data_IF_744920667376
#
_entry.id   IF_744920667376
#
_cell.length_a   1.000
_cell.length_b   1.000
_cell.length_c   1.000
_cell.angle_alpha   90.00
_cell.angle_beta   90.00
_cell.angle_gamma   90.00
#
_symmetry.space_group_name_H-M   'P 1'
#
loop_
_entity.id
_entity.type
_entity.pdbx_description
1 polymer ?
#
# COMPACT_ATOMS: atom_id res chain seq x y z
N UNK A 1 6.99 -34.19 31.98
CA UNK A 1 7.59 -34.70 31.11
C UNK A 1 8.01 -33.14 30.40
N UNK A 2 9.17 -32.09 29.87
CA UNK A 2 9.18 -31.34 29.47
C UNK A 2 8.85 -30.76 27.84
N UNK A 3 8.12 -29.89 27.77
CA UNK A 3 7.56 -29.63 26.98
C UNK A 3 9.53 -28.65 26.05
N UNK A 4 10.11 -29.66 25.60
CA UNK A 4 10.80 -29.29 24.44
C UNK A 4 10.21 -28.39 23.52
N UNK A 5 10.71 -27.01 23.64
CA UNK A 5 10.43 -25.79 22.80
C UNK A 5 11.35 -26.47 21.48
N UNK A 6 11.15 -27.07 20.42
CA UNK A 6 11.48 -27.43 19.09
C UNK A 6 12.12 -25.56 19.06
N UNK A 7 13.38 -25.44 19.25
CA UNK A 7 13.84 -23.86 18.01
C UNK A 7 13.28 -24.19 16.44
N UNK A 8 12.25 -23.39 16.28
CA UNK A 8 12.32 -23.70 14.74
C UNK A 8 13.16 -22.83 14.31
N UNK A 9 14.06 -23.84 13.47
CA UNK A 9 15.02 -22.98 12.63
C UNK A 9 14.44 -22.12 11.59
N UNK A 10 14.67 -21.44 11.40
CA UNK A 10 14.31 -19.96 10.17
C UNK A 10 14.59 -20.74 8.78
N UNK A 11 13.70 -20.55 7.85
CA UNK A 11 14.15 -21.40 6.21
C UNK A 11 15.50 -20.92 5.54
N UNK A 12 16.13 -21.47 5.20
CA UNK A 12 17.71 -21.70 4.83
C UNK A 12 17.60 -20.63 4.16
N UNK A 13 16.89 -19.89 3.32
CA UNK A 13 16.81 -18.62 2.39
C UNK A 13 16.77 -17.79 3.23
N UNK A 14 16.04 -17.25 4.59
CA UNK A 14 16.21 -16.73 5.12
C UNK A 14 17.74 -16.24 5.97
N UNK A 15 18.30 -17.56 5.99
CA UNK A 15 19.73 -17.19 6.73
C UNK A 15 20.80 -16.61 5.84
N UNK A 16 20.50 -17.26 4.25
CA UNK A 16 21.33 -17.03 3.34
C UNK A 16 21.31 -15.15 3.17
N UNK A 17 20.49 -14.71 2.91
CA UNK A 17 20.01 -13.50 2.70
C UNK A 17 20.73 -12.96 4.08
N UNK A 18 20.51 -12.85 5.68
CA UNK A 18 21.02 -12.42 6.80
C UNK A 18 22.54 -12.22 6.71
N UNK A 19 23.03 -13.62 6.07
CA UNK A 19 24.60 -13.51 5.98
C UNK A 19 25.19 -12.62 4.75
N UNK A 20 24.64 -12.62 3.86
CA UNK A 20 24.82 -11.90 2.91
C UNK A 20 24.92 -10.19 3.39
N UNK A 21 23.68 -9.51 4.23
CA UNK A 21 23.73 -8.48 5.05
C UNK A 21 24.93 -8.12 5.67
N UNK A 22 25.36 -9.52 6.96
CA UNK A 22 26.38 -9.40 7.59
C UNK A 22 27.28 -8.89 6.82
N UNK A 23 28.52 -9.80 6.01
CA UNK A 23 28.78 -9.54 4.78
C UNK A 23 28.91 -7.89 4.11
N UNK A 24 27.89 -7.50 4.07
CA UNK A 24 27.84 -6.45 2.98
C UNK A 24 27.97 -5.18 3.70
N UNK A 25 27.65 -5.59 5.63
CA UNK A 25 27.88 -4.33 6.41
C UNK A 25 28.75 -4.66 7.30
N UNK A 26 30.07 -5.43 7.08
CA UNK A 26 31.46 -5.23 7.57
C UNK A 26 31.19 -6.13 8.79
N UNK A 27 29.81 -7.04 8.97
CA UNK A 27 30.64 -7.97 10.16
C UNK A 27 31.77 -9.20 9.69
N UNK A 28 32.27 -9.24 10.75
CA UNK A 28 33.67 -10.43 10.54
C UNK A 28 32.73 -11.87 10.86
N UNK A 29 33.26 -12.71 9.44
CA UNK A 29 32.82 -13.93 9.22
C UNK A 29 33.28 -14.48 10.71
N UNK A 30 32.39 -15.75 11.16
CA UNK A 30 32.97 -16.79 12.46
C UNK A 30 32.98 -15.59 13.90
N UNK A 31 32.75 -14.35 13.79
CA UNK A 31 32.22 -13.70 14.86
C UNK A 31 30.97 -13.03 15.03
N UNK A 32 30.20 -13.19 13.89
CA UNK A 32 28.67 -12.60 14.38
C UNK A 32 28.13 -13.70 14.62
N UNK A 33 26.74 -13.00 15.58
CA UNK A 33 25.80 -14.39 15.93
C UNK A 33 24.42 -13.78 14.94
N UNK A 34 23.37 -14.49 14.90
CA UNK A 34 22.06 -14.24 13.96
C UNK A 34 20.98 -14.75 15.22
N UNK A 35 20.51 -13.77 14.98
CA UNK A 35 19.49 -13.69 16.92
C UNK A 35 18.02 -13.66 16.16
N UNK A 36 16.72 -14.37 16.16
CA UNK A 36 15.76 -14.08 16.56
C UNK A 36 14.29 -13.95 17.21
N UNK A 37 13.89 -12.41 17.21
CA UNK A 37 12.84 -12.39 17.74
C UNK A 37 11.22 -12.56 17.31
N UNK A 38 10.99 -13.70 17.64
CA UNK A 38 9.60 -14.44 17.36
C UNK A 38 8.49 -13.90 18.36
N UNK A 39 8.75 -13.56 19.09
CA UNK A 39 8.08 -12.31 20.28
C UNK A 39 7.42 -10.72 19.24
N UNK A 40 8.04 -10.68 18.15
CA UNK A 40 7.74 -9.54 17.61
C UNK A 40 7.19 -9.63 16.35
N UNK A 41 6.38 -11.32 16.47
CA UNK A 41 5.71 -11.43 15.48
C UNK A 41 4.17 -10.42 14.93
N UNK A 42 4.03 -10.25 14.15
CA UNK A 42 3.53 -9.20 13.63
C UNK A 42 2.21 -9.36 14.42
N UNK A 43 1.47 -8.51 15.63
CA UNK A 43 0.10 -8.91 16.27
C UNK A 43 -1.14 -8.98 15.36
N UNK A 44 -2.18 -9.71 15.68
CA UNK A 44 -3.23 -9.72 14.66
C UNK A 44 -3.87 -8.87 13.91
N UNK A 45 -3.52 -9.41 12.73
CA UNK A 45 -4.21 -8.17 11.63
C UNK A 45 -3.30 -7.11 11.17
N UNK A 46 -1.88 -7.35 11.48
CA UNK A 46 -0.84 -6.99 11.00
C UNK A 46 0.12 -7.29 9.97
N UNK A 47 -0.63 -8.67 9.24
CA UNK A 47 0.54 -9.04 8.30
C UNK A 47 -0.98 -10.17 7.14
N UNK A 48 -1.64 -8.97 6.55
CA UNK A 48 -2.54 -9.85 5.80
C UNK A 48 -1.95 -10.78 4.38
N UNK A 49 -0.65 -10.36 4.12
CA UNK A 49 0.02 -11.32 2.51
C UNK A 49 1.56 -11.68 3.42
N UNK A 50 2.00 -11.43 4.43
CA UNK A 50 2.80 -12.59 4.76
C UNK A 50 3.31 -12.07 6.33
N UNK A 51 3.97 -13.09 6.94
CA UNK A 51 4.53 -13.20 8.20
C UNK A 51 5.53 -12.14 8.37
N UNK A 52 5.87 -11.48 9.55
CA UNK A 52 6.91 -10.19 9.86
C UNK A 52 7.20 -11.13 11.32
N UNK A 53 8.39 -10.99 11.32
CA UNK A 53 9.54 -11.28 12.76
C UNK A 53 11.02 -10.25 12.50
N UNK A 54 11.66 -10.25 14.02
CA UNK A 54 12.94 -9.65 14.28
C UNK A 54 14.25 -10.33 13.90
N UNK A 55 15.19 -10.28 13.05
CA UNK A 55 16.24 -10.29 13.13
C UNK A 55 17.39 -9.46 13.70
N UNK A 56 18.44 -10.02 14.18
CA UNK A 56 19.42 -9.34 15.11
C UNK A 56 20.62 -9.76 14.62
N UNK A 57 21.63 -9.15 13.41
CA UNK A 57 22.88 -9.70 13.56
C UNK A 57 23.84 -9.01 14.82
N UNK A 58 24.43 -9.52 15.56
CA UNK A 58 25.58 -9.48 16.63
C UNK A 58 26.79 -9.99 16.48
N UNK A 59 28.01 -9.05 16.99
CA UNK A 59 29.38 -9.13 17.06
C UNK A 59 29.86 -8.54 18.37
N UNK A 60 30.58 -8.95 19.00
CA UNK A 60 31.32 -8.36 20.25
C UNK A 60 32.11 -6.94 20.12
N UNK A 61 31.92 -5.91 20.31
CA UNK A 61 32.38 -4.25 20.29
C UNK A 61 31.90 -3.50 18.80
N UNK A 62 30.65 -3.82 18.32
CA UNK A 62 30.09 -3.13 17.44
C UNK A 62 28.46 -3.49 18.06
N UNK A 63 27.76 -1.97 17.72
CA UNK A 63 26.38 -2.16 17.47
C UNK A 63 25.69 -3.29 16.63
N UNK A 64 24.28 -3.65 17.37
CA UNK A 64 23.84 -4.82 16.77
C UNK A 64 22.98 -4.13 15.58
N UNK A 65 23.11 -4.80 14.50
CA UNK A 65 22.04 -4.64 13.27
C UNK A 65 20.70 -6.01 13.65
N UNK A 66 19.71 -4.47 13.51
CA UNK A 66 18.03 -4.80 13.84
C UNK A 66 17.49 -4.53 12.64
N UNK A 67 16.61 -5.63 12.08
CA UNK A 67 16.58 -6.24 11.23
C UNK A 67 14.62 -6.44 11.26
N UNK A 68 13.80 -5.84 10.13
CA UNK A 68 12.39 -6.77 10.04
C UNK A 68 12.66 -7.47 8.68
N UNK A 69 12.26 -8.84 9.28
CA UNK A 69 11.97 -9.45 8.27
C UNK A 69 10.73 -9.87 7.53
N UNK A 70 10.14 -9.61 6.70
CA UNK A 70 9.02 -10.15 5.66
C UNK A 70 9.46 -11.45 5.14
N UNK A 71 8.31 -12.18 5.37
CA UNK A 71 8.37 -13.51 4.88
C UNK A 71 7.00 -14.20 4.17
N UNK A 72 6.63 -15.10 3.20
CA UNK A 72 5.65 -15.80 2.70
C UNK A 72 4.63 -16.36 4.24
N UNK A 73 3.72 -16.75 3.97
CA UNK A 73 2.83 -17.18 5.11
C UNK A 73 3.30 -18.72 5.14
N UNK A 74 2.88 -19.26 6.35
CA UNK A 74 3.34 -21.03 6.45
C UNK A 74 2.12 -21.64 5.68
N UNK A 75 1.07 -20.89 6.05
CA UNK A 75 -0.28 -21.78 5.24
C UNK A 75 0.28 -21.99 3.14
N UNK A 76 -0.17 -23.08 3.22
CA UNK A 76 0.27 -23.31 1.53
C UNK A 76 -0.48 -22.24 0.47
N UNK A 77 -1.89 -22.48 0.79
CA UNK A 77 -2.65 -21.33 -0.26
C UNK A 77 -2.39 -19.76 -0.32
N UNK A 78 -2.25 -19.21 1.44
CA UNK A 78 -1.81 -18.16 1.43
C UNK A 78 -0.19 -17.92 0.47
N UNK A 79 0.36 -18.74 0.55
CA UNK A 79 1.81 -18.93 0.37
C UNK A 79 1.89 -18.61 -1.13
N UNK A 80 0.87 -19.52 -1.93
CA UNK A 80 0.32 -19.29 -3.72
C UNK A 80 0.14 -17.75 -3.88
N UNK A 81 -1.55 -17.72 -3.14
CA UNK A 81 -2.02 -16.25 -3.20
C UNK A 81 -1.22 -14.87 -3.15
N UNK A 82 0.22 -15.16 -1.78
CA UNK A 82 1.21 -13.71 -1.80
C UNK A 82 2.15 -13.85 -2.47
N UNK A 83 2.84 -15.13 -3.31
CA UNK A 83 3.68 -15.08 -3.90
C UNK A 83 4.32 -13.66 -5.40
N UNK A 84 3.12 -13.65 -6.06
CA UNK A 84 3.13 -12.57 -6.81
C UNK A 84 3.24 -11.10 -5.96
N UNK A 85 2.94 -11.19 -5.03
CA UNK A 85 3.26 -9.65 -4.17
C UNK A 85 4.39 -9.27 -3.64
N UNK A 86 4.91 -10.69 -3.06
CA UNK A 86 6.25 -10.47 -2.55
C UNK A 86 6.95 -10.59 -3.98
N UNK A 87 7.28 -10.95 -5.25
CA UNK A 87 7.94 -10.80 -6.35
C UNK A 87 7.62 -9.47 -6.71
N UNK A 88 6.65 -8.60 -6.60
CA UNK A 88 6.57 -7.13 -6.93
C UNK A 88 7.55 -6.61 -6.10
N UNK A 89 7.21 -6.51 -4.83
CA UNK A 89 8.14 -6.17 -3.32
C UNK A 89 9.45 -6.15 -3.88
N UNK A 90 10.10 -7.22 -3.83
CA UNK A 90 11.40 -7.65 -4.61
C UNK A 90 11.68 -6.54 -5.87
N UNK A 91 10.78 -6.83 -6.78
CA UNK A 91 11.13 -5.97 -7.48
C UNK A 91 11.10 -4.36 -7.66
N UNK A 92 10.37 -4.10 -6.78
CA UNK A 92 10.43 -2.31 -6.00
C UNK A 92 11.79 -2.17 -5.39
N UNK A 93 11.99 -2.88 -4.47
CA UNK A 93 13.18 -2.83 -4.04
C UNK A 93 14.81 -2.86 -4.33
N UNK A 94 14.45 -3.72 -5.35
CA UNK A 94 15.93 -4.29 -6.40
C UNK A 94 15.91 -3.62 -7.46
N UNK A 95 14.91 -3.26 -8.11
CA UNK A 95 14.75 -2.31 -9.55
C UNK A 95 14.67 -1.22 -9.51
N UNK A 96 13.37 -0.54 -8.94
CA UNK A 96 12.23 0.76 -9.10
C UNK A 96 13.15 1.70 -8.10
N UNK A 97 13.02 1.55 -7.04
CA UNK A 97 13.58 2.17 -6.36
C UNK A 97 15.10 2.46 -6.02
N UNK A 98 15.94 1.66 -6.42
CA UNK A 98 17.65 2.30 -6.91
C UNK A 98 17.62 3.01 -7.84
N UNK A 99 16.62 2.39 -8.85
CA UNK A 99 17.04 3.09 -10.30
C UNK A 99 16.26 4.72 -10.11
N UNK A 100 15.13 4.69 -9.26
CA UNK A 100 14.60 6.26 -8.87
C UNK A 100 15.95 7.29 -8.33
N UNK A 101 16.51 6.61 -7.05
CA UNK A 101 17.55 7.11 -6.38
C UNK A 101 18.81 7.34 -6.92
N UNK A 102 19.35 6.69 -8.00
CA UNK A 102 20.10 7.07 -9.18
C UNK A 102 20.06 8.41 -9.80
N UNK A 103 18.41 8.27 -10.40
CA UNK A 103 18.02 9.07 -11.19
C UNK A 103 18.05 10.22 -10.27
N UNK A 104 17.79 10.93 -9.15
CA UNK A 104 17.38 11.78 -8.84
C UNK A 104 18.95 12.13 -8.52
N UNK A 105 19.99 11.64 -8.03
CA UNK A 105 21.23 11.91 -7.86
C UNK A 105 22.25 12.26 -8.95
N UNK A 106 21.63 11.91 -10.13
CA UNK A 106 22.11 12.52 -11.57
C UNK A 106 21.61 13.56 -11.62
N UNK A 107 20.49 14.08 -11.42
CA UNK A 107 19.96 15.20 -11.65
C UNK A 107 20.93 16.16 -10.42
N UNK A 108 21.66 16.05 -9.17
CA UNK A 108 21.82 16.78 -8.47
C UNK A 108 21.09 17.09 -7.18
N UNK A 109 20.34 15.97 -6.95
CA UNK A 109 19.38 16.12 -5.70
C UNK A 109 20.01 15.28 -4.71
N UNK A 110 20.33 16.01 -3.60
CA UNK A 110 20.28 15.20 -2.03
C UNK A 110 18.83 14.73 -1.57
N UNK A 111 19.49 13.78 -0.90
CA UNK A 111 18.09 13.16 -0.03
C UNK A 111 17.01 13.35 0.97
N UNK A 112 17.14 15.07 1.25
CA UNK A 112 16.39 15.53 1.78
C UNK A 112 15.25 16.36 0.59
N UNK A 113 15.58 16.49 -0.73
CA UNK A 113 14.97 17.69 -1.25
C UNK A 113 14.28 16.02 -2.29
N UNK A 114 14.81 15.37 -2.52
CA UNK A 114 13.55 14.34 -3.45
C UNK A 114 13.04 12.96 -2.89
N UNK A 115 12.90 12.29 -3.32
CA UNK A 115 11.98 11.34 -2.86
C UNK A 115 12.88 9.99 -2.41
N UNK A 116 13.45 10.11 -1.30
CA UNK A 116 14.07 9.03 -0.49
C UNK A 116 13.13 8.03 0.52
N UNK A 117 11.86 8.81 0.54
CA UNK A 117 11.12 7.93 1.80
C UNK A 117 10.89 6.82 1.92
N UNK A 118 11.18 5.76 1.94
CA UNK A 118 11.57 3.97 1.85
C UNK A 118 12.54 3.98 3.14
N UNK A 119 12.24 2.71 3.80
CA UNK A 119 13.57 1.91 4.38
C UNK A 119 14.27 1.58 3.81
N UNK A 120 15.38 1.49 4.23
CA UNK A 120 16.44 0.60 4.10
C UNK A 120 16.37 -0.34 3.63
N UNK A 121 16.09 -1.18 2.35
CA UNK A 121 16.06 -2.35 2.35
C UNK A 121 17.41 -3.26 2.21
N UNK A 122 17.88 -3.89 2.62
CA UNK A 122 18.98 -4.53 2.71
C UNK A 122 19.31 -5.89 2.20
N UNK A 123 18.28 -6.59 1.61
CA UNK A 123 18.16 -7.67 1.15
C UNK A 123 16.74 -8.45 0.80
N UNK A 124 16.13 -8.20 -0.83
CA UNK A 124 14.73 -8.54 -1.17
C UNK A 124 15.48 -9.95 -2.06
N UNK A 125 14.16 -11.06 -1.54
CA UNK A 125 14.49 -12.08 -3.04
C UNK A 125 13.51 -12.86 -2.89
N UNK A 126 13.22 -13.18 -4.25
CA UNK A 126 11.42 -13.89 -4.37
C UNK A 126 11.98 -15.06 -5.68
N UNK A 127 12.29 -16.42 -5.13
CA UNK A 127 12.21 -17.41 -6.17
C UNK A 127 10.88 -18.69 -6.00
N UNK A 128 10.37 -17.73 -7.54
CA UNK A 128 9.08 -18.22 -8.12
C UNK A 128 8.79 -20.02 -8.11
N UNK A 129 9.64 -20.30 -8.75
CA UNK A 129 9.72 -21.81 -8.40
C UNK A 129 9.90 -22.74 -7.15
N UNK A 130 10.53 -21.96 -6.34
CA UNK A 130 10.70 -22.82 -5.17
C UNK A 130 9.74 -22.44 -3.81
N UNK A 131 8.74 -21.34 -4.56
CA UNK A 131 8.33 -20.76 -3.84
C UNK A 131 8.98 -19.76 -2.09
N UNK A 132 9.94 -19.82 -2.51
CA UNK A 132 10.73 -18.99 -1.39
C UNK A 132 10.58 -17.06 -1.31
N UNK A 133 10.35 -16.93 -0.13
CA UNK A 133 10.42 -15.08 -0.52
C UNK A 133 11.13 -14.18 0.60
N UNK A 134 11.50 -13.77 0.30
CA UNK A 134 12.01 -12.38 2.01
C UNK A 134 12.40 -11.00 1.70
N UNK A 135 11.86 -10.68 2.65
CA UNK A 135 12.01 -8.75 2.18
C UNK A 135 12.74 -8.49 3.86
N UNK A 136 14.27 -8.24 3.73
CA UNK A 136 14.77 -7.86 4.82
C UNK A 136 14.76 -6.11 4.90
N UNK A 137 14.63 -5.39 5.56
CA UNK A 137 14.99 -4.24 6.21
C UNK A 137 15.34 -3.63 7.33
N UNK A 138 15.53 -2.63 7.37
CA UNK A 138 15.71 -1.66 8.87
C UNK A 138 14.44 -1.62 9.74
N UNK A 139 14.47 -1.88 11.04
CA UNK A 139 13.64 -1.53 12.22
C UNK A 139 13.83 0.18 12.08
N UNK A 140 12.23 0.28 11.78
CA UNK A 140 11.84 2.27 11.94
C UNK A 140 11.72 2.68 13.20
N UNK A 141 11.26 1.64 14.09
CA UNK A 141 10.90 2.36 14.99
C UNK A 141 12.02 2.64 16.10
N UNK A 142 13.07 1.97 15.60
CA UNK A 142 14.35 2.58 16.41
C UNK A 142 15.05 4.06 16.19
N UNK A 143 14.53 4.05 14.87
CA UNK A 143 14.36 5.80 14.33
C UNK A 143 12.98 6.65 15.11
N UNK A 144 12.03 5.89 15.41
CA UNK A 144 11.47 6.76 16.42
C UNK A 144 9.52 7.17 15.19
N UNK A 145 9.66 5.88 14.06
CA UNK A 145 9.28 6.08 13.38
C UNK A 145 7.91 5.26 13.74
N UNK A 146 6.71 5.81 14.00
CA UNK A 146 5.36 5.10 14.75
C UNK A 146 4.20 5.28 13.66
N UNK A 147 3.34 3.86 13.32
CA UNK A 147 2.07 3.90 12.71
C UNK A 147 1.27 4.76 13.17
N UNK A 148 0.42 5.45 11.97
CA UNK A 148 -0.63 5.75 12.92
C UNK A 148 -1.91 5.07 13.47
N UNK A 149 -2.97 5.76 14.22
CA UNK A 149 -4.14 4.40 14.90
C UNK A 149 -4.93 4.13 13.42
N UNK A 150 -4.72 2.96 12.80
CA UNK A 150 -6.31 2.76 11.63
C UNK A 150 -7.33 3.38 12.06
N UNK A 151 -7.52 3.03 13.24
CA UNK A 151 -9.29 2.99 13.65
C UNK A 151 -9.70 4.66 14.30
N UNK A 152 -8.63 5.67 13.80
CA UNK A 152 -8.67 6.82 13.80
C UNK A 152 -8.91 7.65 12.40
N UNK A 153 -9.58 8.83 11.74
CA UNK A 153 -9.36 9.33 10.24
C UNK A 153 -7.83 9.41 10.92
N UNK A 154 -7.17 10.20 9.38
CA UNK A 154 -5.78 10.53 9.66
C UNK A 154 -6.40 12.06 9.66
N UNK A 155 -5.45 12.86 10.06
CA UNK A 155 -5.54 14.21 10.29
C UNK A 155 -4.71 15.03 9.54
N UNK A 156 -4.99 16.52 9.33
CA UNK A 156 -4.61 17.08 8.04
C UNK A 156 -3.47 17.36 8.07
N UNK A 157 -2.35 17.34 9.12
CA UNK A 157 -0.95 17.64 8.81
C UNK A 157 -0.45 16.16 8.30
N UNK A 158 -0.59 14.84 8.84
CA UNK A 158 -0.36 13.78 8.40
C UNK A 158 -0.86 13.73 6.77
N UNK A 159 -2.20 13.77 6.27
CA UNK A 159 -2.46 13.56 5.16
C UNK A 159 -1.38 14.29 4.15
N UNK A 160 -1.42 16.21 4.87
CA UNK A 160 -0.55 16.68 3.52
C UNK A 160 1.13 16.27 3.53
N UNK A 161 1.27 15.78 4.66
CA UNK A 161 2.52 15.36 4.58
C UNK A 161 2.63 14.54 3.43
N UNK A 162 1.49 13.06 3.89
CA UNK A 162 1.71 12.27 2.62
C UNK A 162 1.66 12.74 1.06
N UNK A 163 0.29 13.50 1.01
CA UNK A 163 0.50 14.26 -0.33
C UNK A 163 1.67 14.88 -0.83
N UNK A 164 2.41 15.86 0.16
CA UNK A 164 3.92 16.03 -0.55
C UNK A 164 4.93 14.98 -0.70
N UNK A 165 4.88 13.97 -0.03
CA UNK A 165 5.86 12.78 -0.49
C UNK A 165 4.91 11.94 -1.95
N UNK A 166 4.26 11.80 -2.40
CA UNK A 166 3.55 11.69 -3.24
C UNK A 166 3.69 12.08 -4.03
N UNK A 167 3.41 13.14 -3.89
CA UNK A 167 3.66 14.51 -4.83
C UNK A 167 5.39 14.32 -5.88
N UNK A 168 6.21 14.21 -4.65
CA UNK A 168 7.53 13.91 -5.22
C UNK A 168 8.19 12.87 -5.88
N UNK A 169 6.90 11.30 -5.25
CA UNK A 169 7.72 10.29 -5.52
C UNK A 169 7.07 10.06 -7.21
N UNK A 170 5.63 10.54 -7.83
CA UNK A 170 5.09 10.63 -8.40
C UNK A 170 6.03 11.62 -10.09
N UNK A 171 6.64 12.79 -9.03
CA UNK A 171 7.56 13.54 -10.28
C UNK A 171 8.62 12.58 -10.56
N UNK A 172 9.02 12.06 -9.60
CA UNK A 172 10.19 10.94 -9.97
C UNK A 172 10.15 10.33 -11.76
N UNK A 173 8.52 9.58 -11.19
CA UNK A 173 8.06 8.79 -12.42
C UNK A 173 8.12 9.46 -13.95
N UNK A 174 7.55 10.68 -13.83
CA UNK A 174 7.40 11.19 -14.68
C UNK A 174 8.55 11.85 -15.37
N UNK A 175 9.21 12.69 -14.73
CA UNK A 175 11.03 13.08 -15.48
C UNK A 175 11.79 11.86 -15.98
N UNK A 176 11.51 10.47 -14.92
CA UNK A 176 12.42 9.60 -15.48
C UNK A 176 11.63 9.00 -17.15
N UNK A 177 10.38 8.94 -16.70
CA UNK A 177 9.36 8.34 -18.33
C UNK A 177 10.02 9.36 -19.37
N UNK A 178 9.97 10.14 -19.12
CA UNK A 178 10.79 11.59 -20.12
C UNK A 178 12.10 11.42 -20.35
N UNK A 179 12.57 11.25 -19.87
CA UNK A 179 14.06 12.01 -20.19
C UNK A 179 15.15 10.26 -20.00
N UNK A 180 14.69 9.31 -19.53
CA UNK A 180 15.25 8.04 -19.29
C UNK A 180 14.51 6.64 -19.84
N UNK A 181 13.43 6.96 -21.17
CA UNK A 181 12.36 6.09 -21.17
C UNK A 181 13.00 4.26 -22.00
N UNK A 182 14.22 4.44 -21.75
CA UNK A 182 14.39 3.19 -22.21
C UNK A 182 14.73 2.44 -20.50
N UNK A 183 15.07 2.93 -19.52
CA UNK A 183 15.44 2.61 -18.55
C UNK A 183 13.90 2.72 -17.44
N UNK A 184 13.30 3.39 -18.19
CA UNK A 184 11.75 3.35 -17.25
C UNK A 184 10.78 2.32 -17.93
N UNK A 185 11.42 1.45 -19.58
CA UNK A 185 10.18 1.37 -20.17
C UNK A 185 9.62 0.04 -19.36
N UNK A 186 10.44 -0.69 -19.23
CA UNK A 186 10.54 -2.39 -18.55
C UNK A 186 8.94 -2.19 -16.82
N UNK A 187 9.29 -0.87 -17.02
CA UNK A 187 8.14 -1.04 -15.65
C UNK A 187 6.99 -0.42 -15.55
N UNK A 188 7.16 0.22 -17.22
CA UNK A 188 5.09 0.39 -17.38
C UNK A 188 4.35 -1.37 -17.40
N UNK A 189 5.10 -2.35 -17.43
CA UNK A 189 4.41 -3.60 -17.74
C UNK A 189 3.88 -4.31 -15.96
N UNK A 190 3.94 -3.17 -14.80
CA UNK A 190 3.44 -3.43 -13.68
C UNK A 190 2.11 -3.14 -14.05
N UNK A 191 1.98 -4.43 -13.94
CA UNK A 191 -0.22 -4.36 -13.99
C UNK A 191 -0.50 -4.45 -12.74
N UNK A 192 -1.46 -4.18 -12.22
CA UNK A 192 -2.34 -4.22 -10.68
C UNK A 192 -2.38 -5.43 -10.87
N UNK A 193 -2.52 -6.28 -9.71
CA UNK A 193 -2.67 -7.42 -9.09
C UNK A 193 -4.00 -8.17 -9.22
N UNK A 194 -5.08 -7.20 -8.77
CA UNK A 194 -6.40 -6.90 -8.88
C UNK A 194 -6.71 -7.76 -10.29
N UNK A 195 -6.44 -6.61 -10.93
CA UNK A 195 -7.03 -7.03 -12.61
C UNK A 195 -6.48 -8.37 -12.72
N UNK A 196 -5.09 -8.86 -12.63
CA UNK A 196 -4.70 -10.08 -12.84
C UNK A 196 -5.40 -11.24 -12.42
N UNK A 197 -5.84 -11.03 -11.13
CA UNK A 197 -6.88 -12.20 -10.62
C UNK A 197 -8.28 -12.15 -11.24
N UNK A 198 -8.78 -10.64 -11.77
CA UNK A 198 -10.13 -10.79 -12.60
C UNK A 198 -10.01 -11.22 -13.93
N UNK A 199 -8.66 -11.59 -14.70
CA UNK A 199 -8.39 -11.99 -16.23
C UNK A 199 -8.40 -13.42 -15.74
N UNK A 200 -8.24 -13.75 -14.60
CA UNK A 200 -7.89 -15.64 -13.87
C UNK A 200 -8.89 -16.14 -13.73
N UNK A 201 -10.39 -15.69 -13.45
CA UNK A 201 -11.29 -15.98 -12.51
C UNK A 201 -12.34 -16.61 -13.90
N UNK A 202 -12.05 -17.55 -14.96
CA UNK A 202 -13.18 -17.69 -15.76
C UNK A 202 -14.51 -18.12 -15.03
N UNK A 203 -14.75 -18.54 -13.88
CA UNK A 203 -16.10 -18.33 -12.96
C UNK A 203 -16.80 -17.38 -12.68
N UNK A 204 -16.03 -15.97 -12.87
CA UNK A 204 -16.91 -14.85 -12.73
C UNK A 204 -16.85 -14.97 -10.94
N UNK A 205 -16.19 -15.44 -10.17
CA UNK A 205 -16.28 -15.40 -8.85
C UNK A 205 -15.64 -14.09 -7.83
N UNK A 206 -15.13 -13.21 -8.61
CA UNK A 206 -14.83 -12.16 -8.27
C UNK A 206 -15.71 -10.97 -8.65
N UNK A 207 -16.51 -10.78 -9.72
CA UNK A 207 -17.38 -10.26 -9.94
C UNK A 207 -18.48 -10.44 -8.66
N UNK A 208 -18.96 -11.95 -8.53
CA UNK A 208 -20.26 -12.12 -7.64
C UNK A 208 -19.67 -11.58 -6.53
N UNK A 209 -18.43 -11.61 -5.97
CA UNK A 209 -18.03 -10.63 -4.58
C UNK A 209 -18.25 -9.23 -4.57
N UNK A 210 -17.67 -8.42 -5.73
CA UNK A 210 -17.65 -7.09 -5.86
C UNK A 210 -19.24 -6.85 -6.07
N UNK A 211 -20.38 -7.90 -6.41
CA UNK A 211 -21.67 -7.58 -6.42
C UNK A 211 -22.38 -7.40 -5.01
N UNK A 212 -22.12 -8.31 -4.07
CA UNK A 212 -22.14 -8.51 -2.51
C UNK A 212 -21.56 -7.28 -2.23
N UNK A 213 -20.42 -6.71 -2.26
CA UNK A 213 -19.89 -5.40 -1.47
C UNK A 213 -20.66 -4.45 -1.93
N UNK A 214 -21.11 -4.60 -3.54
CA UNK A 214 -21.95 -3.36 -3.91
C UNK A 214 -23.17 -3.50 -3.32
N UNK A 215 -23.67 -4.31 -2.82
CA UNK A 215 -24.96 -4.10 -2.23
C UNK A 215 -25.10 -4.12 -1.06
N UNK A 216 -24.02 -4.46 -0.15
CA UNK A 216 -23.94 -4.42 1.19
C UNK A 216 -23.35 -2.57 1.49
N UNK A 217 -22.71 -1.96 0.53
CA UNK A 217 -22.96 -0.77 0.58
C UNK A 217 -24.43 0.61 -0.02
N UNK A 218 -24.71 -0.41 -0.96
CA UNK A 218 -26.63 0.46 -0.84
C UNK A 218 -26.88 0.37 0.29
N UNK A 219 -27.25 -0.40 0.58
CA UNK A 219 -27.77 -0.48 2.02
C UNK A 219 -28.02 0.61 2.91
N UNK A 220 -26.20 1.11 3.03
CA UNK A 220 -26.16 2.21 4.14
C UNK A 220 -26.36 3.28 3.48
N UNK A 221 -26.87 3.55 2.62
CA UNK A 221 -27.78 4.77 2.14
C UNK A 221 -29.35 4.91 2.59
N UNK A 222 -29.60 6.34 3.65
CA UNK A 222 -30.73 6.59 3.87
C UNK A 222 -31.93 7.02 3.15
N UNK A 223 -33.17 7.13 3.54
CA UNK A 223 -34.08 7.34 2.64
C UNK A 223 -33.98 9.14 1.78
N UNK A 224 -33.82 9.98 2.43
CA UNK A 224 -33.13 11.11 2.45
C UNK A 224 -32.29 11.32 1.21
N UNK A 225 -30.95 10.54 0.78
CA UNK A 225 -29.75 10.18 -0.05
C UNK A 225 -30.76 10.12 -1.33
N UNK A 226 -31.94 10.61 -1.85
CA UNK A 226 -31.98 10.03 -2.93
C UNK A 226 -31.40 10.25 -4.27
N UNK A 227 -30.28 11.31 -4.52
CA UNK A 227 -29.81 11.30 -5.29
C UNK A 227 -28.65 10.97 -5.89
N UNK A 228 -27.93 10.20 -4.27
CA UNK A 228 -27.01 9.53 -3.90
C UNK A 228 -27.24 7.87 -4.37
N UNK A 229 -28.53 7.93 -4.20
CA UNK A 229 -28.88 5.87 -4.58
C UNK A 229 -28.99 6.43 -6.09
N UNK A 230 -29.61 7.33 -6.45
CA UNK A 230 -29.80 7.37 -7.99
C UNK A 230 -28.57 7.19 -9.10
N UNK A 231 -27.40 7.82 -8.60
CA UNK A 231 -25.92 7.84 -8.86
C UNK A 231 -25.23 6.38 -8.68
N UNK A 232 -25.87 6.06 -7.25
CA UNK A 232 -24.59 4.89 -7.15
C UNK A 232 -25.36 3.53 -8.13
N UNK A 233 -26.96 3.34 -8.27
CA UNK A 233 -27.11 2.53 -8.62
C UNK A 233 -26.74 2.27 -10.35
N UNK A 234 -25.84 3.04 -11.31
CA UNK A 234 -25.22 2.95 -12.14
C UNK A 234 -24.33 2.47 -11.93
N UNK A 235 -23.05 1.90 -11.23
CA UNK A 235 -22.44 1.35 -10.88
C UNK A 235 -23.01 -0.13 -10.84
N UNK A 236 -24.34 -0.53 -10.22
CA UNK A 236 -24.66 -1.90 -10.42
C UNK A 236 -24.47 -2.52 -11.39
N UNK A 237 -23.55 -3.77 -11.36
CA UNK A 237 -23.61 -4.65 -12.55
C UNK A 237 -22.08 -4.26 -13.37
N UNK A 238 -21.53 -2.87 -13.12
CA UNK A 238 -20.22 -2.52 -13.62
C UNK A 238 -19.17 -2.22 -12.94
N UNK A 239 -19.00 -2.76 -11.55
CA UNK A 239 -17.78 -2.23 -10.50
C UNK A 239 -16.81 -3.16 -10.98
N UNK A 240 -16.79 -4.51 -11.29
CA UNK A 240 -15.85 -4.98 -11.85
C UNK A 240 -14.94 -4.30 -13.09
N UNK A 241 -16.29 -4.18 -14.11
CA UNK A 241 -15.20 -2.93 -15.22
C UNK A 241 -14.83 -1.51 -15.31
N UNK A 242 -15.74 -1.11 -13.98
CA UNK A 242 -14.80 0.09 -13.56
C UNK A 242 -13.71 0.25 -12.84
N UNK A 243 -13.86 -0.82 -11.83
CA UNK A 243 -12.52 -0.74 -11.62
C UNK A 243 -11.06 -1.26 -12.49
N UNK A 244 -11.02 -2.18 -13.47
CA UNK A 244 -10.67 -2.52 -14.47
C UNK A 244 -9.87 -1.40 -15.46
N UNK A 245 -11.00 -0.66 -15.60
CA UNK A 245 -11.03 0.69 -16.40
C UNK A 245 -10.32 1.86 -15.80
N UNK A 246 -10.26 1.96 -14.49
CA UNK A 246 -9.59 2.49 -13.36
C UNK A 246 -8.15 2.31 -13.38
N UNK A 247 -7.67 1.14 -13.37
CA UNK A 247 -6.59 0.40 -12.95
C UNK A 247 -5.87 0.10 -14.61
N UNK A 248 -6.58 0.60 -15.60
CA UNK A 248 -5.52 0.62 -16.62
C UNK A 248 -4.52 1.76 -17.35
N UNK A 249 -3.33 1.37 -17.07
CA UNK A 249 -2.19 2.39 -18.16
C UNK A 249 -2.56 3.09 -18.85
N UNK A 250 -2.70 2.28 -20.05
CA UNK A 250 -3.49 2.27 -21.44
C UNK A 250 -3.91 3.72 -21.16
N UNK A 251 -5.68 3.90 -20.72
CA UNK A 251 -6.21 4.68 -19.92
C UNK A 251 -5.79 5.87 -19.56
N UNK A 252 -4.33 5.76 -18.32
CA UNK A 252 -3.53 7.22 -17.96
C UNK A 252 -2.86 7.72 -19.05
N UNK A 253 -2.26 7.00 -19.79
CA UNK A 253 -1.11 7.73 -21.05
C UNK A 253 -1.91 8.73 -21.69
N UNK A 254 -0.71 9.77 -21.69
CA UNK A 254 0.42 9.65 -21.50
C UNK A 254 1.03 10.47 -19.94
N UNK A 255 0.13 10.10 -19.08
CA UNK A 255 0.20 11.02 -17.76
C UNK A 255 -0.05 9.53 -16.67
N UNK A 256 0.39 8.05 -16.77
CA UNK A 256 0.39 7.58 -16.04
C UNK A 256 1.70 7.47 -15.40
N UNK A 257 2.31 6.40 -14.23
CA UNK A 257 3.32 6.57 -13.23
C UNK A 257 3.28 5.39 -12.60
N UNK A 258 4.83 5.21 -11.85
CA UNK A 258 4.78 4.05 -10.99
C UNK A 258 4.09 4.59 -9.40
N UNK A 259 2.83 4.13 -9.49
CA UNK A 259 2.50 4.44 -8.10
C UNK A 259 2.76 3.56 -6.80
N UNK A 260 2.45 3.73 -5.27
CA UNK A 260 2.64 2.63 -4.63
C UNK A 260 1.92 1.57 -4.46
N UNK A 261 -0.07 2.24 -5.00
CA UNK A 261 -0.36 1.17 -5.04
C UNK A 261 -1.48 0.64 -3.71
N UNK A 262 -0.58 0.74 -2.59
CA UNK A 262 -1.19 -0.05 -1.08
C UNK A 262 -1.14 1.67 -0.12
N UNK A 263 -2.08 2.80 -0.88
CA UNK A 263 -1.55 3.80 -0.27
C UNK A 263 -2.91 4.17 1.01
N UNK A 264 -2.65 3.20 2.36
CA UNK A 264 -3.62 3.56 3.08
C UNK A 264 -2.57 3.86 4.50
N UNK A 265 -3.35 4.50 5.42
CA UNK A 265 -2.66 4.97 6.35
C UNK A 265 -1.41 3.84 7.59
N UNK A 266 -1.85 2.26 7.18
CA UNK A 266 -1.05 1.20 7.59
C UNK A 266 0.57 1.30 7.06
N UNK A 267 0.51 1.76 5.96
CA UNK A 267 1.71 1.95 5.28
C UNK A 267 2.27 2.70 5.51
N UNK A 268 1.98 3.61 6.39
CA UNK A 268 2.65 4.90 6.58
C UNK A 268 3.28 5.13 8.05
N UNK A 269 4.79 5.22 8.11
CA UNK A 269 5.06 5.97 9.45
C UNK A 269 5.86 6.97 9.47
N UNK A 270 5.45 7.75 10.81
CA UNK A 270 5.94 8.68 11.16
C UNK A 270 6.85 9.41 12.54
N UNK A 271 7.63 10.11 12.25
CA UNK A 271 8.66 10.86 13.48
C UNK A 271 7.48 12.30 13.61
N UNK A 272 8.05 12.52 14.66
CA UNK A 272 7.23 13.87 15.20
C UNK A 272 8.36 15.03 15.72
N UNK A 273 7.70 16.13 15.48
CA UNK A 273 8.67 17.17 16.31
C UNK A 273 8.70 16.56 17.84
N UNK A 274 9.53 16.87 18.89
CA UNK A 274 9.90 16.27 20.07
C UNK A 274 8.81 16.29 20.99
N UNK A 275 7.70 18.25 20.91
CA UNK A 275 6.73 18.37 22.28
C UNK A 275 5.47 18.55 21.31
N UNK A 276 5.23 18.22 20.00
CA UNK A 276 4.27 18.62 19.05
C UNK A 276 3.94 17.58 18.37
N UNK A 277 2.21 17.39 18.26
CA UNK A 277 1.95 16.12 17.68
C UNK A 277 1.57 16.09 16.07
N UNK A 278 2.73 17.17 15.41
CA UNK A 278 3.14 17.51 14.18
C UNK A 278 3.72 16.40 13.62
N UNK A 279 3.04 16.01 12.39
CA UNK A 279 4.37 15.07 11.80
C UNK A 279 5.74 15.09 11.29
N UNK A 280 6.85 14.97 11.31
CA UNK A 280 8.24 15.81 10.94
C UNK A 280 8.65 14.97 9.58
N UNK A 281 9.00 13.80 9.71
CA UNK A 281 9.30 12.97 8.53
C UNK A 281 7.82 11.56 8.49
N UNK A 282 8.36 10.97 7.18
CA UNK A 282 7.03 10.05 6.55
C UNK A 282 8.37 8.85 5.90
N UNK A 283 7.90 7.63 6.05
CA UNK A 283 8.34 6.72 5.50
C UNK A 283 7.33 5.70 5.02
N UNK A 284 7.27 5.12 3.40
CA UNK A 284 6.21 5.11 2.80
C UNK A 284 6.75 3.00 2.75
N UNK A 285 6.38 2.28 3.49
CA UNK A 285 6.28 0.95 3.51
C UNK A 285 5.11 0.11 2.52
N UNK A 286 5.92 -1.42 2.28
CA UNK A 286 4.58 -2.38 1.82
C UNK A 286 4.14 -2.15 0.26
N UNK A 287 5.13 -2.48 -0.56
CA UNK A 287 5.25 -1.70 -1.93
C UNK A 287 5.06 -2.89 -2.95
N UNK A 288 3.80 -3.83 -2.53
CA UNK A 288 3.49 -5.58 -2.88
C UNK A 288 2.19 -5.20 -3.73
N UNK A 289 1.70 -3.96 -3.96
CA UNK A 289 0.51 -3.63 -4.80
C UNK A 289 1.18 -2.66 -5.79
N UNK A 290 2.78 -1.96 -5.87
CA UNK A 290 2.93 -1.20 -6.95
C UNK A 290 2.74 -1.52 -8.29
N UNK A 291 2.30 -0.69 -8.99
CA UNK A 291 1.72 -0.42 -10.05
C UNK A 291 1.88 0.54 -11.15
N UNK A 292 1.37 0.54 -12.73
CA UNK A 292 2.12 2.03 -13.65
C UNK A 292 0.40 1.91 -13.79
N UNK A 293 0.03 3.10 -13.40
CA UNK A 293 -1.48 3.65 -13.22
C UNK A 293 -1.35 5.37 -13.62
N UNK A 294 -2.52 5.80 -13.29
CA UNK A 294 -2.91 6.94 -12.81
C UNK A 294 -2.48 7.64 -11.27
N UNK A 295 -1.85 8.78 -11.70
CA UNK A 295 -0.70 8.90 -10.23
C UNK A 295 -2.65 9.41 -9.04
N UNK A 296 -3.34 9.31 -9.74
CA UNK A 296 -4.83 9.45 -8.80
C UNK A 296 -5.62 8.27 -7.97
N UNK A 297 -4.92 7.36 -8.52
CA UNK A 297 -5.31 6.05 -7.34
C UNK A 297 -4.86 6.29 -6.42
N UNK A 298 -3.34 6.58 -6.00
CA UNK A 298 -2.83 6.92 -4.98
C UNK A 298 -3.84 7.53 -3.84
N UNK A 299 -3.95 8.62 -4.44
CA UNK A 299 -4.56 10.02 -3.82
C UNK A 299 -5.97 9.44 -3.57
N UNK A 300 -7.05 9.08 -4.69
CA UNK A 300 -8.34 8.65 -3.99
C UNK A 300 -8.69 7.79 -3.07
N UNK A 301 -7.48 6.31 -3.08
CA UNK A 301 -7.37 5.27 -2.47
C UNK A 301 -6.74 6.00 -1.01
N UNK A 302 -6.04 6.67 -0.58
CA UNK A 302 -5.64 7.48 0.75
C UNK A 302 -6.91 8.13 1.44
N UNK A 303 -7.58 9.24 0.30
CA UNK A 303 -8.43 10.27 0.76
C UNK A 303 -9.43 9.72 1.16
N UNK A 304 -10.04 8.56 0.94
CA UNK A 304 -11.93 8.43 0.86
C UNK A 304 -11.49 6.95 1.77
N UNK A 305 -10.46 6.46 1.87
CA UNK A 305 -10.29 5.32 2.95
C UNK A 305 -9.76 5.74 4.26
N UNK A 306 -8.81 6.78 4.79
CA UNK A 306 -8.25 7.39 5.32
C UNK A 306 -8.52 8.59 6.45
N UNK A 307 -10.29 9.14 5.63
CA UNK A 307 -10.92 10.21 6.11
C UNK A 307 -12.06 9.80 6.10
N UNK A 308 -12.57 10.86 7.18
CA UNK A 308 -14.35 10.67 7.01
C UNK A 308 -14.66 11.91 6.02
N UNK A 309 -16.54 12.02 5.91
CA UNK A 309 -17.17 13.17 5.24
C UNK A 309 -16.40 14.35 5.54
N UNK A 310 -16.75 14.75 7.02
CA UNK A 310 -16.57 16.01 7.41
C UNK A 310 -15.01 16.49 6.78
N UNK A 311 -13.88 15.80 6.88
CA UNK A 311 -12.32 15.78 6.73
C UNK A 311 -12.94 15.79 5.08
N UNK A 312 -13.30 15.22 4.44
CA UNK A 312 -13.49 16.12 2.93
C UNK A 312 -14.18 16.85 2.56
N UNK A 313 -15.18 17.46 3.23
CA UNK A 313 -16.13 18.76 3.14
C UNK A 313 -14.90 19.56 3.43
N UNK A 314 -14.31 19.54 4.19
CA UNK A 314 -13.38 20.78 4.35
C UNK A 314 -12.03 21.15 3.74
N UNK A 315 -11.14 20.38 3.29
CA UNK A 315 -9.74 19.93 3.25
C UNK A 315 -9.68 19.40 2.26
N UNK A 316 -10.53 18.55 1.03
CA UNK A 316 -10.37 17.77 -0.12
C UNK A 316 -9.52 18.77 -1.17
N UNK A 317 -9.61 20.01 -1.69
CA UNK A 317 -9.20 20.48 -2.12
C UNK A 317 -7.94 21.11 -1.79
N UNK A 318 -7.25 21.48 -0.54
CA UNK A 318 -6.33 21.44 0.13
C UNK A 318 -5.34 20.57 -0.17
N UNK A 319 -5.68 18.81 0.01
CA UNK A 319 -5.31 17.55 -0.17
C UNK A 319 -4.87 17.98 -1.65
N UNK A 320 -5.81 18.18 -2.30
CA UNK A 320 -4.99 18.22 -4.06
C UNK A 320 -4.31 18.51 -4.51
N UNK A 321 -4.06 20.58 -4.19
CA UNK A 321 -3.62 21.71 -3.96
C UNK A 321 -2.07 21.41 -3.81
N UNK A 322 -1.58 20.87 -2.41
CA UNK A 322 -0.74 20.84 -1.70
C UNK A 322 -0.13 19.40 -2.74
N UNK A 323 -0.66 18.22 -3.00
CA UNK A 323 -0.26 17.12 -3.93
C UNK A 323 0.71 17.90 -5.36
N UNK A 324 -0.34 18.41 -5.80
CA UNK A 324 -0.02 19.44 -7.11
C UNK A 324 1.06 20.39 -7.30
N UNK A 325 0.90 20.97 -6.03
CA UNK A 325 2.55 22.20 -5.87
C UNK A 325 3.37 21.02 -5.69
N UNK A 326 3.77 20.26 -4.98
CA UNK A 326 4.94 18.96 -4.39
C UNK A 326 5.43 18.57 -5.95
N UNK A 327 4.34 17.76 -6.77
CA UNK A 327 4.44 17.22 -8.08
C UNK A 327 5.41 18.37 -9.10
N UNK A 328 5.04 19.95 -9.34
CA UNK A 328 5.10 20.65 -9.91
C UNK A 328 7.01 21.28 -9.39
N UNK A 329 7.01 21.17 -8.04
CA UNK A 329 8.28 21.87 -7.36
C UNK A 329 8.70 20.63 -7.92
N UNK A 330 9.19 19.23 -7.57
CA UNK A 330 10.16 18.32 -7.30
C UNK A 330 10.27 17.58 -8.80
N UNK A 331 9.09 18.03 -9.88
CA UNK A 331 9.24 17.80 -10.96
C UNK A 331 10.52 19.17 -11.91
N UNK A 332 10.18 20.02 -11.60
CA UNK A 332 11.21 21.21 -11.80
C UNK A 332 12.91 21.11 -12.03
N UNK A 333 12.76 20.76 -10.39
CA UNK A 333 13.89 20.11 -9.88
C UNK A 333 14.86 19.09 -10.38
N UNK A 334 14.08 18.10 -11.09
CA UNK A 334 14.15 17.13 -12.16
C UNK A 334 14.73 17.30 -13.42
N UNK A 335 14.38 18.50 -13.85
CA UNK A 335 14.63 19.09 -15.16
C UNK A 335 13.30 18.75 -16.15
N UNK A 336 12.24 18.32 -15.28
CA UNK A 336 11.18 18.21 -15.81
C UNK A 336 9.89 19.89 -16.03
N UNK A 337 8.82 19.31 -16.55
CA UNK A 337 7.56 20.69 -16.36
C UNK A 337 6.56 20.17 -16.41
N UNK A 338 5.83 20.79 -15.43
CA UNK A 338 4.43 20.10 -14.84
C UNK A 338 3.12 20.23 -15.98
N UNK A 339 3.93 22.00 -16.83
CA UNK A 339 2.55 21.93 -17.69
C UNK A 339 2.76 21.52 -19.06
N UNK A 340 3.40 20.51 -19.16
CA UNK A 340 3.78 19.54 -20.21
C UNK A 340 3.51 17.95 -20.50
N UNK A 341 4.00 17.86 -18.63
CA UNK A 341 3.68 16.51 -17.88
C UNK A 341 2.44 16.17 -17.75
N UNK A 342 1.76 16.95 -17.40
CA UNK A 342 0.67 16.62 -16.39
C UNK A 342 0.21 18.25 -16.18
N UNK A 343 -0.47 18.67 -16.36
CA UNK A 343 -0.90 20.04 -16.81
C UNK A 343 -2.21 20.08 -15.46
N UNK A 344 -2.47 21.54 -14.97
CA UNK A 344 -3.67 21.47 -13.70
C UNK A 344 -4.89 20.84 -14.59
N UNK A 345 -4.99 20.95 -15.44
CA UNK A 345 -6.48 21.01 -16.28
C UNK A 345 -6.56 18.98 -16.49
N UNK A 346 -5.46 18.45 -17.03
CA UNK A 346 -5.52 16.73 -17.24
C UNK A 346 -5.19 16.46 -15.48
N UNK A 347 -4.59 17.19 -14.76
CA UNK A 347 -4.87 16.58 -13.08
C UNK A 347 -6.36 16.71 -12.89
N UNK A 348 -7.46 17.54 -13.06
CA UNK A 348 -8.37 17.98 -13.03
C UNK A 348 -9.73 16.40 -13.73
N UNK A 349 -9.27 16.43 -15.00
CA UNK A 349 -10.05 15.58 -16.09
C UNK A 349 -9.97 14.18 -15.51
N UNK A 350 -8.57 13.83 -14.78
CA UNK A 350 -7.84 12.68 -14.23
C UNK A 350 -8.11 12.19 -13.23
N UNK A 351 -8.87 13.37 -12.71
CA UNK A 351 -9.72 12.68 -11.07
C UNK A 351 -11.10 12.69 -11.37
N UNK A 352 -11.71 13.45 -12.36
CA UNK A 352 -12.89 13.06 -12.93
C UNK A 352 -13.62 11.46 -13.29
N UNK A 353 -11.86 10.97 -14.30
CA UNK A 353 -11.98 9.75 -14.80
C UNK A 353 -11.76 8.55 -13.52
N UNK A 354 -11.25 8.84 -13.00
CA UNK A 354 -10.20 7.85 -12.02
C UNK A 354 -10.53 8.08 -10.17
N UNK A 355 -10.90 9.36 -10.12
CA UNK A 355 -11.48 9.35 -8.65
C UNK A 355 -12.73 8.36 -7.80
N UNK A 356 -13.03 8.34 -8.51
CA UNK A 356 -14.17 6.47 -8.46
C UNK A 356 -13.31 5.38 -7.70
N UNK A 357 -11.69 5.24 -8.11
CA UNK A 357 -11.28 4.45 -7.68
C UNK A 357 -11.20 4.68 -6.13
N UNK A 358 -10.95 5.66 -5.32
CA UNK A 358 -11.68 5.32 -4.66
C UNK A 358 -12.75 4.82 -3.53
N UNK A 359 -14.24 4.92 -4.19
CA UNK A 359 -14.97 4.19 -3.33
C UNK A 359 -14.66 2.80 -3.68
N UNK A 360 -14.34 2.51 -5.38
CA UNK A 360 -13.93 1.18 -5.40
C UNK A 360 -13.28 0.23 -4.47
N UNK A 361 -12.36 0.86 -3.79
CA UNK A 361 -11.26 0.70 -3.10
C UNK A 361 -12.29 0.32 -1.43
N UNK A 362 -13.04 1.16 -1.49
CA UNK A 362 -14.08 1.73 -0.58
C UNK A 362 -14.81 0.11 -0.60
N UNK A 363 -15.10 -0.35 -1.25
CA UNK A 363 -16.22 -1.42 -1.33
C UNK A 363 -15.36 -2.80 -0.57
N UNK A 364 -13.99 -2.22 -0.80
CA UNK A 364 -13.13 -3.61 -0.63
C UNK A 364 -12.67 -3.60 0.84
N UNK A 365 -11.95 -2.01 1.34
CA UNK A 365 -11.09 -1.79 2.29
C UNK A 365 -12.47 -1.41 3.31
N UNK A 366 -13.09 -0.73 3.02
CA UNK A 366 -13.86 0.08 4.46
C UNK A 366 -14.40 -1.20 5.82
N UNK A 367 -14.50 -2.24 5.30
CA UNK A 367 -15.05 -3.37 5.90
C UNK A 367 -14.24 -3.72 7.37
N UNK A 368 -12.75 -3.81 6.52
CA UNK A 368 -11.68 -4.02 7.19
C UNK A 368 -11.19 -3.02 7.55
N UNK A 369 -10.93 -1.67 7.75
CA UNK A 369 -10.47 -0.76 8.59
C UNK A 369 -11.57 -0.36 9.49
N UNK A 370 -12.74 -0.49 8.70
CA UNK A 370 -13.81 -0.66 10.31
C UNK A 370 -13.82 -1.41 11.62
N UNK A 371 -13.67 -2.85 11.61
CA UNK A 371 -13.45 -3.72 12.26
C UNK A 371 -12.23 -3.83 13.19
N UNK A 372 -12.88 -4.06 14.31
CA UNK A 372 -11.37 -3.55 15.19
C UNK A 372 -10.35 -4.80 14.84
N UNK A 373 -9.35 -4.57 15.70
CA UNK A 373 -7.97 -5.49 15.39
C UNK A 373 -8.71 -6.96 16.00
N UNK A 374 -8.99 -6.79 17.20
CA UNK A 374 -9.59 -8.03 18.02
C UNK A 374 -10.35 -8.51 17.69
N UNK A 375 -11.26 -8.55 16.64
CA UNK A 375 -12.44 -8.48 15.97
C UNK A 375 -12.32 -9.04 14.25
N UNK A 376 -10.78 -8.77 13.77
CA UNK A 376 -10.31 -9.59 12.69
C UNK A 376 -10.32 -10.79 12.64
N UNK A 377 -11.07 -11.67 11.95
CA UNK A 377 -10.58 -13.01 11.68
C UNK A 377 -9.75 -13.51 11.30
N UNK A 378 -9.43 -14.89 11.55
CA UNK A 378 -8.01 -15.69 11.47
C UNK A 378 -7.97 -15.70 9.93
N UNK A 379 -7.16 -15.41 9.08
CA UNK A 379 -7.24 -15.32 7.32
C UNK A 379 -7.39 -17.18 7.51
N UNK A 380 -6.43 -17.64 8.27
CA UNK A 380 -6.20 -19.09 8.34
C UNK A 380 -7.50 -19.75 8.42
N UNK A 381 -8.03 -19.42 9.95
CA UNK A 381 -9.71 -20.06 9.87
C UNK A 381 -10.49 -20.36 8.74
N UNK A 382 -10.45 -18.84 8.05
CA UNK A 382 -11.56 -18.59 7.07
C UNK A 382 -11.12 -19.77 6.04
N UNK A 383 -9.91 -19.54 5.34
CA UNK A 383 -9.21 -20.26 4.35
C UNK A 383 -9.84 -21.83 4.35
N UNK A 384 -9.48 -22.25 5.68
CA UNK A 384 -10.03 -24.16 6.20
C UNK A 384 -10.98 -24.02 5.82
N UNK A 385 -11.93 -22.83 6.13
CA UNK A 385 -13.67 -23.17 6.18
C UNK A 385 -14.13 -23.46 4.80
N UNK A 386 -13.56 -22.37 4.03
CA UNK A 386 -13.63 -22.04 2.35
C UNK A 386 -13.21 -23.38 1.59
N UNK A 387 -12.15 -24.28 2.38
CA UNK A 387 -11.92 -24.94 1.64
C UNK A 387 -12.66 -26.27 1.70
N UNK A 388 -13.16 -26.35 2.89
CA UNK A 388 -14.23 -27.42 3.31
C UNK A 388 -15.65 -27.38 2.93
N UNK A 389 -15.66 -26.37 1.92
CA UNK A 389 -17.60 -26.12 1.55
C UNK A 389 -18.04 -25.37 2.43
N UNK A 390 -17.91 -25.38 3.80
CA UNK A 390 -18.85 -25.29 4.80
C UNK A 390 -19.11 -23.56 3.87
N UNK A 391 -20.31 -23.25 4.45
CA UNK A 391 -20.47 -21.62 4.10
C UNK A 391 -19.69 -20.65 4.86
N UNK A 392 -18.76 -19.96 4.07
CA UNK A 392 -17.66 -19.05 4.75
C UNK A 392 -17.75 -17.89 4.07
N UNK A 393 -18.56 -16.93 5.08
CA UNK A 393 -18.57 -15.71 5.05
C UNK A 393 -17.64 -15.14 5.26
N UNK A 394 -16.42 -14.53 4.84
CA UNK A 394 -15.23 -13.79 5.24
C UNK A 394 -15.97 -12.42 6.14
N UNK A 395 -16.64 -12.16 7.11
CA UNK A 395 -17.76 -10.97 7.26
C UNK A 395 -17.16 -9.99 8.27
N UNK A 396 -16.44 -9.31 7.69
CA UNK A 396 -15.95 -7.85 8.49
C UNK A 396 -17.09 -7.12 9.18
N UNK A 397 -16.87 -6.77 10.21
CA UNK A 397 -17.75 -6.06 10.85
C UNK A 397 -18.51 -6.43 10.76
N UNK A 398 -18.71 -7.58 12.00
CA UNK A 398 -19.81 -8.49 12.47
C UNK A 398 -20.49 -7.67 13.89
N UNK A 399 -19.54 -7.10 14.76
CA UNK A 399 -20.11 -6.34 15.49
C UNK A 399 -20.81 -4.97 15.12
N UNK A 400 -21.47 -4.81 16.43
CA UNK A 400 -22.50 -3.58 16.08
C UNK A 400 -21.93 -2.27 15.73
N UNK A 401 -20.83 -1.68 16.73
CA UNK A 401 -20.03 -0.80 16.51
C UNK A 401 -19.40 -0.42 14.69
N UNK A 402 -18.70 -1.94 14.37
CA UNK A 402 -18.33 -1.91 13.39
C UNK A 402 -19.36 -1.46 12.47
N UNK A 403 -20.46 -2.34 12.24
CA UNK A 403 -21.36 -1.93 11.19
C UNK A 403 -22.13 -0.51 11.25
N UNK A 404 -21.61 0.20 12.35
CA UNK A 404 -22.62 1.54 12.95
C UNK A 404 -21.09 2.35 11.71
N UNK A 405 -19.98 2.37 12.15
CA UNK A 405 -18.90 2.92 11.53
C UNK A 405 -18.51 2.27 10.32
N UNK A 406 -18.79 0.96 9.45
CA UNK A 406 -18.62 0.92 8.13
C UNK A 406 -20.24 1.52 7.37
N UNK A 407 -21.30 1.64 8.43
CA UNK A 407 -22.49 2.91 7.87
C UNK A 407 -22.35 4.24 7.48
N UNK A 408 -21.70 4.64 8.35
CA UNK A 408 -21.16 6.10 8.26
C UNK A 408 -20.28 6.66 7.24
N UNK A 409 -19.34 5.30 6.97
CA UNK A 409 -18.18 5.92 6.37
C UNK A 409 -18.54 5.57 5.23
N UNK A 410 -18.84 4.65 4.91
CA UNK A 410 -19.45 4.08 3.45
C UNK A 410 -20.56 5.09 2.94
N UNK A 411 -21.34 5.77 3.44
CA UNK A 411 -22.25 6.70 3.00
C UNK A 411 -21.97 7.94 2.69
N UNK A 412 -21.37 8.35 3.83
CA UNK A 412 -20.98 9.68 3.60
C UNK A 412 -19.58 9.57 2.11
N UNK A 413 -18.94 8.08 2.00
CA UNK A 413 -17.67 8.15 0.93
C UNK A 413 -18.72 8.10 -0.78
N UNK A 414 -19.59 7.23 -0.64
CA UNK A 414 -20.93 7.70 -2.07
C UNK A 414 -21.56 9.38 -2.24
N UNK A 415 -22.02 10.09 -1.00
CA UNK A 415 -22.21 11.18 -1.14
C UNK A 415 -21.23 11.98 -1.69
N UNK A 416 -20.02 11.73 -1.17
CA UNK A 416 -18.76 12.68 -1.64
C UNK A 416 -18.35 12.39 -3.62
N UNK A 417 -18.23 11.12 -3.72
CA UNK A 417 -18.09 10.72 -4.66
C UNK A 417 -19.46 11.42 -5.64
N UNK A 418 -20.78 11.40 -5.41
CA UNK A 418 -21.26 11.93 -6.52
C UNK A 418 -21.52 13.25 -6.05
N UNK A 419 -21.00 14.33 -5.01
CA UNK A 419 -20.69 15.56 -5.27
C UNK A 419 -19.49 15.79 -6.04
N UNK A 420 -18.97 15.85 -5.70
CA UNK A 420 -17.32 15.27 -6.75
C UNK A 420 -17.87 15.07 -8.41
N UNK A 421 -18.84 14.22 -8.78
CA UNK A 421 -18.87 13.91 -9.96
C UNK A 421 -18.44 12.79 -10.41
N UNK A 422 -17.79 12.06 -9.47
CA UNK A 422 -17.05 10.92 -10.20
C UNK A 422 -18.36 9.44 -10.20
N UNK A 423 -19.41 9.75 -10.30
CA UNK A 423 -20.34 8.67 -11.00
C UNK A 423 -21.39 9.02 -11.64
#
# INVERSE_FOLDING_TARGET
>A
MSDQKKEQQQPEYVQVGLEQIATEQGFTASRYRIEYDESGSSNKGDGFVGTLFKAYIREDGRDELKLVVKVLPEHELRRQQSLGMFHREAMVYNAVMPLFGKFQAEQGLEKEEGFWRIPKCYYANCDLEKMEAVVIMEDLQLKGFRMWNKSKPADLEHSLLLMKQLGAFHAVSFAMKDQQPEQFGPFKHLVDPMKVMIDMDPKKQIHALFGQMYDRAATTLEEDDTEAKKAFEKLKGTVVDSYVECVSAEEAEPYAVIGHGDCWINNMMYTYEDKDPKPKDIRLIDWQLSRYVSPILDLSYFIFICTDEDFRANHFDQLLDCYYESLSEHLKKLGGNVESQFPRATFQDHWKRFGRFGLLMGLIVLPIVCTAKEELPEMEDYIDRAEQQQDAEFNFGTSEQAQEMYRTRMAGMIRDVVRLGYL
#
